data_IF_907282592815
#
_entry.id   IF_907282592815
#
_cell.length_a   1.000
_cell.length_b   1.000
_cell.length_c   1.000
_cell.angle_alpha   90.00
_cell.angle_beta   90.00
_cell.angle_gamma   90.00
#
_symmetry.space_group_name_H-M   'P 1'
#
loop_
_entity.id
_entity.type
_entity.pdbx_description
1 polymer ?
#
# COMPACT_ATOMS: atom_id res chain seq x y z
N UNK A 1 -0.05 -15.62 -20.39
CA UNK A 1 -0.35 -15.01 -21.47
C UNK A 1 0.83 -14.04 -22.26
N UNK A 2 2.27 -13.94 -21.64
CA UNK A 2 3.49 -13.59 -22.55
C UNK A 2 3.68 -12.43 -22.47
N UNK A 3 2.83 -11.41 -21.51
CA UNK A 3 2.69 -10.41 -21.07
C UNK A 3 3.72 -9.85 -20.16
N UNK A 4 4.97 -9.04 -20.84
CA UNK A 4 5.50 -8.17 -20.14
C UNK A 4 5.22 -8.10 -18.43
N UNK A 5 6.17 -7.87 -17.32
CA UNK A 5 6.05 -7.41 -16.16
C UNK A 5 6.88 -6.82 -15.77
N UNK A 6 6.51 -5.77 -14.92
CA UNK A 6 7.62 -5.10 -14.23
C UNK A 6 7.56 -5.41 -12.69
N UNK A 7 8.89 -5.26 -11.90
CA UNK A 7 9.13 -5.67 -11.25
C UNK A 7 9.79 -4.36 -10.41
N UNK A 8 9.09 -3.92 -8.98
CA UNK A 8 9.48 -2.36 -8.45
C UNK A 8 10.26 -2.85 -7.21
N UNK A 9 11.02 -2.81 -6.93
CA UNK A 9 11.67 -2.67 -5.29
C UNK A 9 12.01 -1.73 -4.70
N UNK A 10 11.46 -1.22 -3.88
CA UNK A 10 12.11 -0.48 -2.64
C UNK A 10 13.69 -0.41 -2.15
N UNK A 11 14.15 0.36 -1.88
CA UNK A 11 15.71 0.70 -1.84
C UNK A 11 15.79 -0.35 -0.42
N UNK A 12 15.13 -0.45 0.60
CA UNK A 12 15.04 -1.23 1.46
C UNK A 12 15.23 -2.80 1.57
N UNK A 13 14.91 -2.88 -0.03
CA UNK A 13 14.42 -4.84 0.28
C UNK A 13 15.78 -5.50 -0.57
N UNK A 14 15.59 -6.87 0.44
CA UNK A 14 16.82 -7.83 0.22
C UNK A 14 16.12 -8.92 -0.55
N UNK A 15 16.37 -9.71 -1.97
CA UNK A 15 15.97 -10.26 -2.79
C UNK A 15 16.53 -12.06 -2.02
N UNK A 16 15.69 -12.95 -1.92
CA UNK A 16 16.32 -14.10 -1.37
C UNK A 16 17.55 -15.01 -2.80
N UNK A 17 18.59 -15.54 -2.89
CA UNK A 17 19.50 -16.22 -3.71
C UNK A 17 18.90 -16.81 -5.03
N UNK A 18 17.38 -17.41 -4.43
CA UNK A 18 16.69 -18.45 -5.72
C UNK A 18 15.32 -17.23 -5.98
N UNK A 19 15.41 -15.76 -5.57
CA UNK A 19 14.50 -15.15 -6.00
C UNK A 19 13.85 -14.85 -7.45
N UNK A 20 15.00 -14.86 -8.51
CA UNK A 20 14.43 -15.85 -9.71
C UNK A 20 13.53 -16.28 -10.53
N UNK A 21 13.88 -17.67 -10.01
CA UNK A 21 13.45 -18.83 -10.09
C UNK A 21 12.39 -18.74 -9.34
N UNK A 22 12.16 -18.16 -7.86
CA UNK A 22 10.62 -18.30 -7.44
C UNK A 22 9.68 -17.68 -7.54
N UNK A 23 9.94 -16.28 -8.54
CA UNK A 23 8.88 -15.35 -9.27
C UNK A 23 8.30 -16.33 -10.41
N UNK A 24 9.23 -17.07 -10.62
CA UNK A 24 9.21 -17.30 -12.08
C UNK A 24 8.30 -18.43 -11.98
N UNK A 25 8.31 -19.37 -10.81
CA UNK A 25 7.40 -20.35 -10.49
C UNK A 25 5.88 -19.82 -10.06
N UNK A 26 5.89 -19.13 -9.17
CA UNK A 26 4.82 -17.95 -8.91
C UNK A 26 4.34 -17.83 -9.80
N UNK A 27 5.04 -17.15 -10.99
CA UNK A 27 4.31 -16.34 -11.99
C UNK A 27 3.37 -17.56 -12.78
N UNK A 28 4.05 -18.57 -13.19
CA UNK A 28 4.17 -19.53 -14.18
C UNK A 28 2.44 -21.06 -13.51
N UNK A 29 2.91 -21.08 -12.19
CA UNK A 29 1.90 -21.85 -11.62
C UNK A 29 1.19 -21.82 -10.25
N UNK A 30 1.17 -20.53 -10.16
CA UNK A 30 0.60 -20.06 -8.74
C UNK A 30 -0.31 -18.63 -9.14
N UNK A 31 -0.06 -17.77 -9.83
CA UNK A 31 -0.92 -16.61 -10.32
C UNK A 31 -2.26 -16.76 -10.89
N UNK A 32 -2.96 -16.49 -10.57
CA UNK A 32 -4.55 -16.38 -11.18
C UNK A 32 -4.57 -15.60 -12.27
N UNK A 33 -5.51 -16.60 -13.34
CA UNK A 33 -5.66 -15.73 -14.79
C UNK A 33 -5.61 -13.68 -14.75
N UNK A 34 -6.24 -13.59 -13.60
CA UNK A 34 -7.04 -12.15 -13.28
C UNK A 34 -5.85 -10.82 -12.97
N UNK A 35 -4.62 -11.70 -12.56
CA UNK A 35 -3.68 -11.29 -11.51
C UNK A 35 -3.19 -10.24 -12.70
N UNK A 36 -2.96 -8.89 -11.60
CA UNK A 36 -2.94 -7.49 -12.03
C UNK A 36 -1.52 -6.94 -11.48
N UNK A 37 -1.47 -6.79 -9.98
CA UNK A 37 -0.44 -6.71 -9.16
C UNK A 37 -0.67 -7.49 -7.68
N UNK A 38 0.73 -7.72 -7.37
CA UNK A 38 1.41 -8.93 -6.49
C UNK A 38 2.23 -8.40 -5.52
N UNK A 39 2.00 -8.38 -4.54
CA UNK A 39 3.09 -7.64 -3.82
C UNK A 39 3.81 -9.22 -3.24
N UNK A 40 5.55 -9.01 -3.38
CA UNK A 40 6.37 -10.20 -2.99
C UNK A 40 6.34 -10.43 -1.41
N UNK A 41 5.86 -9.86 -1.16
CA UNK A 41 5.98 -9.77 0.62
C UNK A 41 5.07 -8.47 1.45
N UNK A 42 4.50 -9.45 2.84
CA UNK A 42 2.72 -8.67 3.27
C UNK A 42 3.21 -8.96 4.59
N UNK A 43 3.37 -7.98 5.51
CA UNK A 43 3.95 -8.65 6.77
C UNK A 43 2.28 -8.15 7.41
N UNK A 44 0.99 -7.93 7.19
CA UNK A 44 -0.04 -8.02 7.62
C UNK A 44 -1.24 -8.17 6.96
N UNK A 45 -0.93 -9.21 5.69
CA UNK A 45 -1.77 -9.49 4.95
C UNK A 45 -3.04 -9.97 5.15
N UNK A 46 -4.43 -9.42 4.55
CA UNK A 46 -5.67 -9.25 4.60
C UNK A 46 -6.08 -9.97 3.28
N UNK A 47 -6.73 -11.28 3.58
CA UNK A 47 -6.85 -12.06 2.47
C UNK A 47 -8.38 -13.37 2.60
N UNK A 48 -7.75 -13.79 1.49
CA UNK A 48 -7.64 -15.31 1.31
C UNK A 48 -6.75 -16.05 0.56
N UNK A 49 -6.32 -17.16 1.45
CA UNK A 49 -4.91 -17.83 0.35
C UNK A 49 -6.06 -18.62 -0.75
N UNK A 50 -5.18 -18.26 -1.66
CA UNK A 50 -5.45 -19.22 -3.04
C UNK A 50 -4.52 -20.06 -3.90
N UNK A 51 -3.43 -19.77 -3.59
CA UNK A 51 -2.39 -20.82 -3.54
C UNK A 51 -1.27 -21.33 -2.29
N UNK A 52 -0.24 -22.24 -2.30
CA UNK A 52 0.51 -22.52 -1.74
C UNK A 52 1.66 -20.89 -1.14
N UNK A 53 1.33 -20.26 -1.79
CA UNK A 53 2.41 -18.66 -1.50
C UNK A 53 1.50 -17.59 -1.70
N UNK A 54 0.76 -17.59 -1.95
CA UNK A 54 -0.86 -16.92 -2.82
C UNK A 54 -1.94 -16.58 -1.96
N UNK A 55 -1.78 -15.38 -1.76
CA UNK A 55 -3.12 -14.79 -0.83
C UNK A 55 -3.66 -14.01 -2.06
N UNK A 56 -4.91 -13.40 -2.34
CA UNK A 56 -5.73 -12.53 -2.74
C UNK A 56 -5.81 -11.88 -1.85
N UNK A 57 -5.53 -10.57 -1.76
CA UNK A 57 -5.86 -9.64 -0.88
C UNK A 57 -7.20 -8.93 -0.92
N UNK A 58 -8.09 -8.35 0.16
CA UNK A 58 -9.49 -8.12 0.38
C UNK A 58 -9.45 -7.04 0.87
N UNK A 59 -10.42 -6.12 0.32
CA UNK A 59 -10.93 -4.70 0.89
C UNK A 59 -10.59 -4.47 2.35
N UNK A 60 -9.87 -3.81 3.06
CA UNK A 60 -9.09 -3.63 4.26
C UNK A 60 -9.90 -2.51 5.11
N UNK A 61 -11.37 -2.21 4.69
CA UNK A 61 -12.28 -1.10 5.29
C UNK A 61 -11.81 0.01 5.75
N UNK A 62 -10.53 0.40 5.62
CA UNK A 62 -10.29 2.07 5.42
C UNK A 62 -10.98 2.65 4.93
N UNK A 63 -12.21 2.51 3.99
CA UNK A 63 -13.33 3.28 3.80
C UNK A 63 -14.73 2.99 4.51
N UNK A 64 -15.46 4.51 5.16
CA UNK A 64 -15.12 5.74 4.57
C UNK A 64 -14.05 6.64 5.49
N UNK A 65 -13.87 7.50 5.04
CA UNK A 65 -12.80 8.48 5.69
C UNK A 65 -12.13 8.60 7.00
N UNK A 66 -13.77 8.34 7.86
CA UNK A 66 -13.56 7.92 9.52
C UNK A 66 -12.42 6.49 10.00
N UNK A 67 -12.51 5.51 8.95
CA UNK A 67 -12.00 4.19 9.22
C UNK A 67 -10.71 4.27 8.54
N UNK A 68 -9.92 5.60 8.60
CA UNK A 68 -8.58 5.99 7.98
C UNK A 68 -7.46 5.28 9.21
N UNK A 69 -7.13 3.49 8.65
CA UNK A 69 -6.26 3.24 9.54
C UNK A 69 -4.71 2.36 8.75
N UNK A 70 -3.97 2.17 9.33
CA UNK A 70 -2.66 1.90 8.86
C UNK A 70 -3.12 0.73 7.73
N UNK A 71 -2.86 0.47 6.20
CA UNK A 71 -3.63 -0.60 5.38
C UNK A 71 -2.96 -1.91 5.85
N UNK A 72 -3.87 -2.48 5.62
CA UNK A 72 -4.20 -4.18 6.05
C UNK A 72 -3.10 -5.05 4.95
N UNK A 73 -2.07 -4.49 4.18
CA UNK A 73 -1.26 -5.11 3.34
C UNK A 73 0.09 -4.32 2.92
N UNK A 74 1.04 -4.46 4.48
CA UNK A 74 1.94 -3.55 4.14
C UNK A 74 2.98 -4.72 3.48
N UNK A 75 3.15 -3.99 2.11
CA UNK A 75 3.72 -4.87 0.69
C UNK A 75 4.28 -4.43 -0.36
N UNK A 76 5.15 -2.86 0.00
CA UNK A 76 5.28 -2.18 -1.23
C UNK A 76 6.86 -2.35 -1.30
N UNK A 77 7.28 -2.95 -0.83
CA UNK A 77 8.69 -4.04 -0.49
C UNK A 77 9.25 -4.25 -2.09
N UNK A 78 8.14 -4.87 -2.52
CA UNK A 78 8.42 -5.70 -3.85
C UNK A 78 7.08 -5.93 -4.64
N UNK A 79 6.94 -4.88 -5.56
CA UNK A 79 5.71 -5.36 -6.29
C UNK A 79 5.46 -5.73 -8.17
N UNK A 80 5.17 -7.01 -8.52
CA UNK A 80 5.18 -7.18 -9.69
C UNK A 80 3.57 -6.69 -10.30
N UNK A 81 4.01 -6.09 -11.33
CA UNK A 81 3.05 -5.28 -12.18
C UNK A 81 2.48 -6.14 -13.17
N UNK A 82 1.61 -6.78 -13.68
CA UNK A 82 1.60 -6.67 -15.43
C UNK A 82 1.14 -5.45 -15.83
N UNK A 83 2.37 -5.38 -17.44
CA UNK A 83 2.46 -4.19 -17.74
C UNK A 83 1.22 -3.78 -18.75
N UNK A 84 0.59 -4.56 -19.11
CA UNK A 84 -0.49 -4.34 -20.29
C UNK A 84 -2.07 -4.16 -19.40
N UNK A 85 -1.98 -4.31 -18.37
CA UNK A 85 -3.07 -3.40 -17.10
C UNK A 85 -2.50 -1.84 -16.70
N UNK A 86 -1.65 -1.94 -16.57
CA UNK A 86 -0.94 -0.32 -15.82
C UNK A 86 -1.57 0.47 -16.39
N UNK A 87 -1.61 0.61 -17.67
CA UNK A 87 -2.78 2.43 -18.07
C UNK A 87 -3.82 2.56 -17.23
N UNK A 88 -4.55 1.16 -17.22
CA UNK A 88 -6.04 1.17 -16.33
C UNK A 88 -5.81 1.19 -15.31
N UNK A 89 -5.38 0.50 -14.66
CA UNK A 89 -4.85 0.05 -13.10
C UNK A 89 -4.48 1.69 -12.63
N UNK A 90 -3.69 2.54 -13.16
CA UNK A 90 -3.31 4.09 -13.01
C UNK A 90 -3.93 4.84 -12.59
N UNK A 91 -5.09 4.86 -13.72
CA UNK A 91 -6.42 5.58 -13.94
C UNK A 91 -7.02 5.65 -12.48
N UNK A 92 -7.60 4.26 -12.73
CA UNK A 92 -8.37 3.45 -11.21
C UNK A 92 -7.43 4.49 -10.02
N UNK A 93 -6.22 3.74 -9.78
CA UNK A 93 -5.46 4.03 -8.41
C UNK A 93 -5.16 5.62 -8.25
N UNK A 94 -4.85 6.20 -9.31
CA UNK A 94 -5.14 7.88 -9.28
C UNK A 94 -6.34 8.66 -8.88
N UNK A 95 -7.39 8.42 -9.03
CA UNK A 95 -8.84 8.25 -8.33
C UNK A 95 -9.21 8.06 -6.87
N UNK A 96 -8.36 7.17 -6.35
CA UNK A 96 -8.46 6.47 -5.26
C UNK A 96 -7.77 7.01 -4.47
N UNK A 97 -5.88 8.04 -4.91
CA UNK A 97 -5.23 8.41 -3.67
C UNK A 97 -5.18 10.09 -4.12
N UNK A 98 -6.11 10.43 -5.16
CA UNK A 98 -6.16 12.06 -5.37
C UNK A 98 -7.89 12.63 -5.45
N UNK A 99 -8.42 11.56 -4.35
CA UNK A 99 -9.95 11.76 -4.33
C UNK A 99 -9.98 13.09 -2.58
N UNK A 100 -10.35 13.89 -2.94
CA UNK A 100 -10.58 14.88 -1.72
C UNK A 100 -11.53 14.50 -0.62
N UNK A 101 -12.16 13.65 -1.32
CA UNK A 101 -13.35 13.02 -0.42
C UNK A 101 -13.46 11.96 0.45
N UNK A 102 -11.96 11.37 0.10
CA UNK A 102 -11.66 10.39 0.81
C UNK A 102 -10.50 9.82 1.56
N UNK A 103 -10.56 8.62 2.52
CA UNK A 103 -9.16 8.65 3.06
C UNK A 103 -7.79 9.67 3.19
N UNK A 104 -7.25 10.20 4.15
CA UNK A 104 -6.00 10.87 3.69
C UNK A 104 -4.71 9.75 3.98
N UNK A 105 -5.25 8.59 4.34
CA UNK A 105 -3.92 7.98 4.71
C UNK A 105 -3.98 6.20 3.18
N UNK A 106 -4.28 7.26 2.24
CA UNK A 106 -5.00 6.67 1.04
C UNK A 106 -3.23 6.30 0.66
N UNK A 107 -2.23 6.18 1.00
CA UNK A 107 -0.86 5.65 0.49
C UNK A 107 -1.28 4.35 -0.42
N UNK A 108 -0.58 3.86 -1.57
CA UNK A 108 -0.17 3.22 -2.55
C UNK A 108 -0.52 1.92 -2.02
N UNK A 109 -0.45 1.42 -0.97
CA UNK A 109 -0.88 0.05 -0.51
C UNK A 109 -2.41 -0.04 -0.47
N UNK A 110 -2.60 0.72 0.58
CA UNK A 110 -3.76 1.58 1.07
C UNK A 110 -5.11 1.44 0.07
N UNK A 111 -4.52 1.90 -0.87
CA UNK A 111 -5.39 2.54 -1.99
C UNK A 111 -5.53 0.80 -2.92
N UNK A 112 -4.67 0.23 -2.85
CA UNK A 112 -4.79 -0.77 -3.71
C UNK A 112 -5.70 -2.26 -2.65
N UNK A 113 -5.49 -2.24 -1.52
CA UNK A 113 -6.15 -2.92 -0.73
C UNK A 113 -7.67 -2.65 -0.40
N UNK A 114 -8.05 -1.30 -0.94
CA UNK A 114 -9.43 -1.12 -0.43
C UNK A 114 -9.85 -1.26 -1.98
N UNK A 115 -9.57 -0.76 -3.10
CA UNK A 115 -9.70 -1.43 -4.30
C UNK A 115 -9.79 -2.85 -4.57
N UNK A 116 -9.28 -3.79 -3.63
CA UNK A 116 -9.19 -4.86 -4.41
C UNK A 116 -10.66 -5.75 -4.89
N UNK A 117 -11.61 -5.57 -4.88
CA UNK A 117 -12.31 -5.89 -5.40
C UNK A 117 -12.77 -5.76 -6.57
N UNK A 118 -12.10 -4.79 -7.34
CA UNK A 118 -12.30 -4.35 -8.96
C UNK A 118 -10.46 -4.95 -9.12
N UNK A 119 -9.92 -4.74 -8.61
CA UNK A 119 -8.31 -5.15 -9.17
C UNK A 119 -8.02 -5.88 -8.89
N UNK A 120 -7.31 -7.52 -9.39
CA UNK A 120 -6.35 -8.29 -9.48
C UNK A 120 -5.06 -8.45 -8.89
N UNK A 121 -5.20 -7.89 -7.09
CA UNK A 121 -4.39 -7.90 -6.11
C UNK A 121 -3.97 -8.80 -4.91
N UNK A 122 -2.82 -9.30 -5.45
CA UNK A 122 -2.43 -10.72 -4.55
C UNK A 122 -0.98 -10.51 -4.02
N UNK A 123 -1.07 -10.63 -2.74
CA UNK A 123 0.20 -11.08 -1.93
C UNK A 123 0.93 -12.36 -1.44
N UNK A 124 2.17 -12.28 -1.42
CA UNK A 124 3.04 -13.23 -0.62
C UNK A 124 3.17 -12.95 0.84
N UNK A 125 2.37 -13.81 1.69
CA UNK A 125 2.53 -13.34 3.25
C UNK A 125 3.87 -13.73 3.63
N UNK A 126 4.36 -13.10 4.76
CA UNK A 126 5.57 -12.78 5.18
C UNK A 126 5.97 -13.96 6.01
N UNK A 127 5.05 -14.50 6.48
CA UNK A 127 5.36 -16.19 7.63
C UNK A 127 6.08 -17.39 6.51
N UNK A 128 5.88 -17.19 5.39
CA UNK A 128 7.18 -17.84 4.75
C UNK A 128 8.68 -17.52 5.22
N UNK A 129 9.10 -18.55 5.27
CA UNK A 129 10.64 -18.28 5.75
C UNK A 129 10.81 -19.78 5.06
N UNK A 130 11.95 -19.92 3.76
CA UNK A 130 12.59 -18.22 3.24
C UNK A 130 11.65 -17.70 2.46
N UNK A 131 11.00 -16.51 2.60
CA UNK A 131 10.37 -15.77 1.69
C UNK A 131 10.90 -15.53 0.25
N UNK A 132 10.37 -14.31 -0.62
CA UNK A 132 10.68 -13.94 -2.27
C UNK A 132 11.76 -13.13 -1.84
N UNK A 133 11.28 -11.85 -0.66
CA UNK A 133 12.24 -10.83 -0.38
C UNK A 133 12.07 -10.50 1.07
N UNK A 134 12.94 -10.14 2.20
CA UNK A 134 13.66 -10.18 2.99
C UNK A 134 13.54 -8.04 3.14
N UNK A 135 12.59 -7.60 3.69
CA UNK A 135 13.20 -6.32 4.21
C UNK A 135 14.22 -5.60 5.05
N UNK A 136 15.31 -5.59 4.87
CA UNK A 136 16.23 -4.65 5.68
C UNK A 136 15.75 -3.76 7.00
N UNK A 137 16.87 -3.68 8.07
CA UNK A 137 16.71 -3.34 9.26
C UNK A 137 16.95 -1.85 9.35
N UNK A 138 17.08 -1.00 7.98
CA UNK A 138 17.93 -0.04 7.48
C UNK A 138 16.89 1.50 7.32
N UNK A 139 17.62 2.09 6.70
CA UNK A 139 16.13 3.40 6.75
C UNK A 139 15.76 2.82 5.27
N UNK A 140 14.53 3.63 5.45
CA UNK A 140 13.21 3.74 4.20
C UNK A 140 13.15 4.87 3.71
N UNK A 141 13.72 5.22 2.32
CA UNK A 141 13.43 6.77 1.86
C UNK A 141 11.72 6.55 1.49
N UNK A 142 10.94 5.54 1.47
CA UNK A 142 9.26 5.88 1.72
C UNK A 142 9.22 6.62 2.72
N UNK A 143 9.58 5.89 4.22
CA UNK A 143 9.45 6.27 5.69
C UNK A 143 9.92 7.87 5.56
N UNK A 144 11.14 8.59 5.16
CA UNK A 144 11.51 9.39 5.57
C UNK A 144 10.54 10.43 4.94
N UNK A 145 10.30 10.30 3.66
CA UNK A 145 9.39 11.17 2.65
C UNK A 145 7.45 11.36 3.51
N UNK A 146 7.26 10.01 4.23
CA UNK A 146 6.46 10.06 4.83
C UNK A 146 6.47 10.84 6.28
N UNK A 147 7.08 10.54 6.93
CA UNK A 147 7.71 11.66 7.87
C UNK A 147 8.05 13.30 7.73
N UNK A 148 8.40 13.48 6.68
CA UNK A 148 9.04 14.85 6.28
C UNK A 148 7.03 15.74 5.85
N UNK A 149 6.20 14.95 5.80
CA UNK A 149 5.00 15.33 5.30
C UNK A 149 4.30 16.02 6.71
N UNK A 150 4.59 14.71 7.53
CA UNK A 150 3.43 14.63 8.89
C UNK A 150 4.53 16.06 9.39
N UNK A 151 5.68 16.43 9.36
CA UNK A 151 6.13 17.74 10.08
C UNK A 151 6.26 18.94 9.49
N UNK A 152 5.47 19.01 8.00
CA UNK A 152 5.10 20.10 7.20
C UNK A 152 3.78 20.69 7.93
N UNK A 153 2.87 19.40 7.82
CA UNK A 153 1.44 19.91 8.15
C UNK A 153 1.35 20.37 9.44
N UNK A 154 1.99 19.47 10.42
CA UNK A 154 1.81 20.04 12.02
C UNK A 154 2.27 21.54 11.91
N UNK A 155 3.60 22.30 11.39
CA UNK A 155 3.95 23.90 11.84
C UNK A 155 2.89 24.34 10.74
N UNK A 156 2.39 24.04 10.00
CA UNK A 156 0.86 25.07 9.68
C UNK A 156 -0.18 25.47 10.03
N UNK A 157 -0.98 24.20 10.91
CA UNK A 157 -2.04 24.37 12.20
C UNK A 157 -1.51 25.40 13.30
N UNK A 158 -0.29 25.68 13.31
CA UNK A 158 -0.43 26.42 14.61
C UNK A 158 -1.04 28.06 14.08
N UNK A 159 -1.76 28.06 13.44
CA UNK A 159 -3.17 29.90 13.74
C UNK A 159 -3.47 29.96 14.78
N UNK A 160 -3.15 31.48 15.69
CA UNK A 160 -3.30 31.45 16.77
C UNK A 160 -4.95 31.61 16.81
N UNK A 161 -5.89 31.17 17.53
CA UNK A 161 -7.36 31.35 17.08
C UNK A 161 -7.32 33.23 17.80
N UNK A 162 -7.83 33.70 16.85
CA UNK A 162 -8.33 34.79 17.38
C UNK A 162 -8.75 35.65 18.44
N UNK A 163 -7.96 36.27 19.54
CA UNK A 163 -8.64 36.61 20.80
C UNK A 163 -10.04 37.04 21.01
N UNK A 164 -10.95 36.32 21.57
CA UNK A 164 -12.41 37.06 21.75
C UNK A 164 -12.20 38.24 22.21
N UNK A 165 -13.09 39.10 21.58
CA UNK A 165 -13.03 40.54 21.94
C UNK A 165 -13.85 40.09 23.58
N UNK A 166 -12.84 41.36 24.66
CA UNK A 166 -13.02 41.75 25.97
C UNK A 166 -14.79 42.48 25.99
N UNK A 167 -15.50 41.68 26.24
CA UNK A 167 -16.88 42.53 26.14
C UNK A 167 -17.11 42.23 27.83
N UNK A 168 -17.32 42.94 28.59
CA UNK A 168 -17.35 43.51 30.02
C UNK A 168 -18.70 43.29 30.79
N UNK A 169 -18.64 42.55 31.48
CA UNK A 169 -20.20 42.27 31.89
C UNK A 169 -19.30 42.21 33.51
N UNK A 170 -19.44 43.58 34.37
CA UNK A 170 -20.08 43.32 35.91
C UNK A 170 -20.87 42.45 36.51
N UNK A 171 -21.06 42.47 37.36
CA UNK A 171 -21.85 41.21 38.13
C UNK A 171 -23.17 40.84 38.88
N UNK A 172 -23.28 40.21 38.42
CA UNK A 172 -24.62 39.62 39.56
C UNK A 172 -24.68 37.73 39.73
#
# INVERSE_FOLDING_TARGET
>A
DGSPMALVLEDDSWLSDDFVPRVWSLVREELPCDWQVTALLSRCGNGRCVSRHLMRVMPDANEPTWRCHAGSNWGMHAVLYRTSVLPELRKRWQRQVFDEERPHCMDVDVALASMSDEVGFYAVPAVQDPGFVRELDGPSARWDINQAVAVTTTTTVTTPAPAAPSGNAEPW
#
